data_IF_737423541956
#
_entry.id   IF_737423541956
#
_cell.length_a   1.000
_cell.length_b   1.000
_cell.length_c   1.000
_cell.angle_alpha   90.00
_cell.angle_beta   90.00
_cell.angle_gamma   90.00
#
_symmetry.space_group_name_H-M   'P 1'
#
loop_
_entity.id
_entity.type
_entity.pdbx_description
1 polymer ?
#
# COMPACT_ATOMS: atom_id res chain seq x y z
N UNK A 1 24.44 7.76 -24.88
CA UNK A 1 23.32 7.81 -24.37
C UNK A 1 23.13 8.01 -22.93
N UNK A 2 22.85 9.13 -22.34
CA UNK A 2 23.26 10.20 -21.87
C UNK A 2 22.84 9.52 -19.69
N UNK A 3 23.29 9.78 -19.21
CA UNK A 3 23.14 9.37 -17.36
C UNK A 3 22.05 10.13 -17.08
N UNK A 4 21.93 11.60 -17.73
CA UNK A 4 21.00 12.19 -16.92
C UNK A 4 19.27 11.56 -17.71
N UNK A 5 19.14 10.82 -18.40
CA UNK A 5 17.97 10.10 -19.13
C UNK A 5 17.49 9.17 -18.34
N UNK A 6 18.13 8.54 -17.60
CA UNK A 6 17.83 7.53 -16.60
C UNK A 6 18.01 7.80 -15.21
N UNK A 7 18.32 8.92 -14.74
CA UNK A 7 17.96 9.60 -13.90
C UNK A 7 16.30 10.04 -13.53
N UNK A 8 15.70 10.93 -14.57
CA UNK A 8 14.40 11.34 -15.23
C UNK A 8 13.64 10.29 -14.80
N UNK A 9 14.03 9.16 -15.51
CA UNK A 9 12.99 7.48 -15.26
C UNK A 9 12.40 6.98 -14.03
N UNK A 10 14.25 7.43 -13.14
CA UNK A 10 14.18 6.79 -11.82
C UNK A 10 13.20 7.48 -11.10
N UNK A 11 13.18 8.97 -11.22
CA UNK A 11 12.45 10.19 -10.64
C UNK A 11 10.59 9.74 -10.65
N UNK A 12 10.16 9.49 -12.17
CA UNK A 12 9.16 8.98 -12.41
C UNK A 12 8.18 8.11 -11.83
N UNK A 13 9.37 6.61 -11.91
CA UNK A 13 8.92 5.67 -11.47
C UNK A 13 9.01 5.69 -9.61
N UNK A 14 9.89 6.49 -9.16
CA UNK A 14 9.84 6.92 -7.75
C UNK A 14 8.46 7.49 -7.65
N UNK A 15 7.61 8.40 -8.27
CA UNK A 15 6.79 9.56 -8.22
C UNK A 15 5.33 8.94 -8.13
N UNK A 16 5.46 8.05 -9.22
CA UNK A 16 4.55 7.02 -9.67
C UNK A 16 4.09 6.25 -8.51
N UNK A 17 5.48 5.45 -7.73
CA UNK A 17 4.59 4.38 -6.38
C UNK A 17 4.29 5.40 -5.54
N UNK A 18 4.69 6.52 -5.09
CA UNK A 18 4.14 6.95 -4.88
C UNK A 18 2.65 7.83 -4.44
N UNK A 19 2.34 8.10 -5.61
CA UNK A 19 1.10 8.27 -6.28
C UNK A 19 -0.12 7.06 -5.69
N UNK A 20 0.69 5.77 -6.39
CA UNK A 20 -0.49 4.65 -6.42
C UNK A 20 -0.57 4.44 -4.84
N UNK A 21 0.29 4.56 -3.87
CA UNK A 21 0.07 4.31 -2.83
C UNK A 21 -0.79 5.54 -2.12
N UNK A 22 -0.90 6.56 -2.47
CA UNK A 22 -2.34 7.23 -2.24
C UNK A 22 -3.35 6.98 -2.87
N UNK A 23 -3.16 6.28 -4.41
CA UNK A 23 -4.39 6.13 -4.37
C UNK A 23 -5.12 4.84 -4.09
N UNK A 24 -3.95 3.92 -3.26
CA UNK A 24 -4.87 2.96 -2.64
C UNK A 24 -5.70 3.38 -1.62
N UNK A 25 -5.01 4.19 -1.00
CA UNK A 25 -5.01 4.68 0.54
C UNK A 25 -6.44 5.93 0.39
N UNK A 26 -6.63 6.55 -0.88
CA UNK A 26 -8.14 7.21 -0.98
C UNK A 26 -8.97 6.17 -1.52
N UNK A 27 -8.76 5.46 -1.84
CA UNK A 27 -9.77 4.15 -2.56
C UNK A 27 -10.59 3.57 -0.85
N UNK A 28 -9.54 2.81 -0.53
CA UNK A 28 -9.73 2.20 0.40
C UNK A 28 -10.85 2.99 1.86
N UNK A 29 -10.79 4.02 2.19
CA UNK A 29 -11.17 5.30 2.42
C UNK A 29 -12.35 5.73 1.80
N UNK A 30 -12.35 5.70 0.83
CA UNK A 30 -13.73 5.96 -0.23
C UNK A 30 -14.65 4.55 0.19
N UNK A 31 -14.35 3.63 -0.09
CA UNK A 31 -15.26 2.08 -0.42
C UNK A 31 -15.17 1.55 1.26
N UNK A 32 -14.71 2.35 2.27
CA UNK A 32 -14.86 1.66 3.89
C UNK A 32 -16.01 1.22 4.23
N UNK A 33 -17.35 1.91 3.79
CA UNK A 33 -18.62 1.63 4.08
C UNK A 33 -18.85 -0.19 3.29
N UNK A 34 -18.63 -0.04 2.64
CA UNK A 34 -18.50 -1.50 1.37
C UNK A 34 -17.48 -2.17 1.86
N UNK A 35 -16.10 -2.01 2.67
CA UNK A 35 -15.39 -3.30 2.81
C UNK A 35 -16.13 -3.54 3.96
N UNK A 36 -16.38 -2.78 4.88
CA UNK A 36 -17.28 -2.74 6.48
C UNK A 36 -18.30 -3.91 6.20
N UNK A 37 -18.82 -3.86 5.02
CA UNK A 37 -20.11 -4.95 5.08
C UNK A 37 -20.02 -6.16 4.76
N UNK A 38 -18.92 -5.91 3.54
CA UNK A 38 -18.26 -7.32 2.96
C UNK A 38 -17.25 -8.39 3.88
N UNK A 39 -16.35 -7.25 4.13
CA UNK A 39 -15.49 -8.14 4.92
C UNK A 39 -15.64 -8.39 6.87
N UNK A 40 -16.72 -7.48 6.89
CA UNK A 40 -17.07 -7.47 8.30
C UNK A 40 -18.21 -7.66 8.65
N UNK A 41 -18.91 -9.16 8.54
CA UNK A 41 -20.29 -9.37 8.92
C UNK A 41 -20.93 -9.89 10.29
N UNK A 42 -20.77 -8.61 11.11
CA UNK A 42 -21.64 -9.50 12.49
C UNK A 42 -22.54 -8.79 13.04
N UNK A 43 -23.79 -9.29 13.13
CA UNK A 43 -25.12 -8.94 14.28
C UNK A 43 -25.29 -7.31 14.60
N UNK A 44 -24.15 -6.49 14.57
CA UNK A 44 -24.63 -5.04 14.32
C UNK A 44 -24.06 -4.33 13.73
N UNK A 45 -24.87 -3.80 13.04
CA UNK A 45 -23.99 -2.81 11.68
C UNK A 45 -22.63 -1.54 12.42
N UNK A 46 -23.27 -1.26 14.17
CA UNK A 46 -22.37 -0.20 14.21
C UNK A 46 -20.91 -0.59 14.53
N UNK A 47 -20.48 -1.55 14.62
CA UNK A 47 -19.15 -2.65 15.20
C UNK A 47 -18.08 -2.04 13.89
N UNK A 48 -19.36 -2.63 12.68
CA UNK A 48 -18.24 -3.32 11.37
C UNK A 48 -17.71 -2.03 10.74
N UNK A 49 -18.22 -1.07 10.90
CA UNK A 49 -17.46 0.02 10.10
C UNK A 49 -16.46 0.82 11.51
N UNK A 50 -16.47 0.70 12.55
CA UNK A 50 -15.12 0.74 13.32
C UNK A 50 -14.18 -0.29 13.27
N UNK A 51 -14.29 -1.66 12.91
CA UNK A 51 -13.25 -2.66 12.37
C UNK A 51 -12.96 -1.72 10.86
N UNK A 52 -13.43 -1.98 9.92
CA UNK A 52 -13.24 -0.95 8.81
C UNK A 52 -11.92 0.05 8.86
N UNK A 53 -12.31 1.09 10.03
CA UNK A 53 -11.84 2.63 10.03
C UNK A 53 -10.36 1.70 10.87
N UNK A 54 -10.25 0.97 12.06
CA UNK A 54 -9.60 0.18 12.67
C UNK A 54 -7.99 -0.15 11.65
N UNK A 55 -8.70 -1.10 10.43
CA UNK A 55 -7.96 -1.95 9.26
C UNK A 55 -6.84 -0.16 8.64
N UNK A 56 -7.98 0.78 8.41
CA UNK A 56 -7.11 2.05 7.98
C UNK A 56 -6.43 2.99 9.15
N UNK A 57 -6.76 2.58 9.95
CA UNK A 57 -5.46 3.48 11.14
C UNK A 57 -4.72 2.46 11.46
N UNK A 58 -5.13 1.23 11.40
CA UNK A 58 -3.60 0.16 11.37
C UNK A 58 -2.40 0.40 10.03
N UNK A 59 -3.08 0.97 8.89
CA UNK A 59 -1.97 1.25 7.82
C UNK A 59 -0.70 2.43 8.04
N UNK A 60 -1.56 3.39 8.70
CA UNK A 60 -0.57 4.58 9.37
C UNK A 60 0.26 3.50 10.47
N UNK A 61 0.22 3.07 11.35
CA UNK A 61 1.01 2.01 11.65
C UNK A 61 2.38 1.15 11.54
N UNK A 62 1.81 0.68 10.32
CA UNK A 62 2.58 -0.09 8.86
C UNK A 62 3.17 0.94 8.49
N UNK A 63 3.31 2.05 8.14
CA UNK A 63 3.96 3.17 7.61
C UNK A 63 5.53 3.10 8.17
N UNK A 64 5.58 3.63 9.55
CA UNK A 64 7.25 3.63 10.01
C UNK A 64 7.72 2.15 9.91
N UNK A 65 6.95 1.21 10.27
CA UNK A 65 7.33 -0.13 10.04
C UNK A 65 7.82 -0.69 8.96
N UNK A 66 7.20 -0.18 7.67
CA UNK A 66 7.55 -0.46 6.09
C UNK A 66 8.82 0.49 5.80
N UNK A 67 9.31 1.39 6.45
CA UNK A 67 9.99 2.57 6.28
C UNK A 67 11.32 2.08 7.08
N UNK A 68 10.73 1.45 8.21
CA UNK A 68 12.20 0.35 8.63
C UNK A 68 12.63 -0.28 8.00
N UNK A 69 11.64 -1.63 7.40
CA UNK A 69 12.37 -2.61 6.59
C UNK A 69 12.93 -2.26 5.46
N UNK A 70 11.97 -1.47 4.43
CA UNK A 70 13.00 -0.71 3.38
C UNK A 70 13.79 -0.30 2.96
N UNK A 71 14.06 0.76 4.39
CA UNK A 71 15.02 1.63 4.67
C UNK A 71 16.38 0.47 5.03
N UNK A 72 16.24 -0.21 5.80
CA UNK A 72 17.27 -1.38 5.84
C UNK A 72 17.78 -2.09 4.66
N UNK A 73 16.71 -2.46 3.99
CA UNK A 73 17.09 -3.30 2.62
C UNK A 73 17.68 -1.99 1.57
N UNK A 74 17.21 -1.01 1.87
CA UNK A 74 18.22 0.21 1.24
C UNK A 74 19.46 0.72 0.95
N UNK A 75 19.39 0.66 2.29
CA UNK A 75 21.00 0.88 2.91
C UNK A 75 21.76 -0.36 2.76
N UNK A 76 21.36 -1.53 2.61
CA UNK A 76 22.24 -2.93 2.59
C UNK A 76 22.42 -3.65 1.29
N UNK A 77 21.38 -3.64 0.80
CA UNK A 77 21.31 -4.20 -0.84
C UNK A 77 21.27 -3.28 -1.78
N UNK A 78 21.01 -1.75 -1.64
CA UNK A 78 21.14 -0.53 -2.57
C UNK A 78 19.16 -0.06 -3.16
N UNK A 79 19.34 0.71 -3.29
CA UNK A 79 17.90 1.72 -3.36
C UNK A 79 16.77 1.05 -4.53
N UNK A 80 17.59 0.17 -5.94
CA UNK A 80 16.79 -0.27 -6.37
C UNK A 80 16.14 -1.49 -5.94
N UNK A 81 16.88 -2.24 -5.19
CA UNK A 81 16.28 -3.65 -4.69
C UNK A 81 15.07 -3.02 -3.87
N UNK A 82 15.32 -2.04 -3.06
CA UNK A 82 14.20 -1.82 -2.21
C UNK A 82 13.01 -1.21 -2.69
N UNK A 83 13.61 -0.34 -3.85
CA UNK A 83 12.33 0.36 -4.89
C UNK A 83 11.40 -1.12 -5.12
N UNK A 84 12.05 -2.18 -5.47
CA UNK A 84 11.30 -3.68 -6.38
C UNK A 84 10.55 -4.19 -5.22
N UNK A 85 11.41 -4.25 -4.02
CA UNK A 85 10.58 -5.16 -3.00
C UNK A 85 8.87 -4.48 -2.62
N UNK A 86 9.44 -3.08 -2.55
CA UNK A 86 8.21 -2.28 -2.37
C UNK A 86 6.99 -2.18 -3.18
N UNK A 87 6.98 -2.89 -4.60
CA UNK A 87 6.50 -2.56 -5.76
C UNK A 87 5.99 -4.09 -5.40
N UNK A 88 6.71 -5.35 -5.24
CA UNK A 88 5.79 -6.55 -4.95
C UNK A 88 5.02 -6.25 -3.43
N UNK A 89 5.63 -6.16 -2.62
CA UNK A 89 4.89 -6.01 -1.33
C UNK A 89 3.21 -4.93 -1.53
N UNK A 90 3.41 -4.27 -2.60
CA UNK A 90 1.77 -3.56 -2.56
C UNK A 90 1.10 -4.63 -3.73
N UNK A 91 2.00 -4.78 -4.52
CA UNK A 91 1.10 -5.50 -5.80
C UNK A 91 0.68 -6.88 -5.29
N UNK A 92 0.97 -7.56 -4.14
CA UNK A 92 0.63 -9.16 -4.01
C UNK A 92 -0.53 -9.12 -3.19
N UNK A 93 -0.64 -7.98 -2.21
CA UNK A 93 -1.94 -7.67 -1.31
C UNK A 93 -3.05 -7.40 -2.42
N UNK A 94 -3.02 -6.63 -3.31
CA UNK A 94 -4.01 -5.85 -4.35
C UNK A 94 -4.06 -7.04 -5.08
N UNK A 95 -3.42 -8.28 -5.78
CA UNK A 95 -4.11 -8.93 -6.26
C UNK A 95 -4.57 -10.06 -5.63
N UNK A 96 -4.41 -10.19 -4.31
CA UNK A 96 -5.04 -11.25 -3.50
C UNK A 96 -5.94 -10.45 -3.23
N UNK A 97 -6.63 -9.46 -2.86
CA UNK A 97 -7.71 -8.61 -2.80
C UNK A 97 -8.97 -8.46 -3.94
N UNK A 98 -8.54 -9.09 -5.41
CA UNK A 98 -9.05 -8.87 -6.58
C UNK A 98 -9.23 -10.52 -6.53
N UNK A 99 -8.71 -11.98 -6.21
CA UNK A 99 -8.88 -12.93 -6.37
C UNK A 99 -9.75 -13.26 -5.27
N UNK A 100 -10.02 -12.49 -4.09
CA UNK A 100 -10.58 -12.99 -3.13
C UNK A 100 -12.33 -13.03 -3.36
N UNK A 101 -12.86 -14.18 -3.30
CA UNK A 101 -14.54 -14.13 -3.53
C UNK A 101 -14.89 -13.41 -3.05
N UNK A 102 -15.88 -12.14 -2.83
CA UNK A 102 -16.43 -11.08 -2.59
C UNK A 102 -17.83 -11.65 -2.17
#
# INVERSE_FOLDING_TARGET
>A
PSSYSKMEIDTIISAAGNVLEWYDFALYGFFSDTIAQVFFPPSSSEHNLIYSYLVFGGAFVMRPIGGLITGHIGDKYGRKKALVFSLFCMSIPTVALGLLPT
#
